data_IF_478591027880
#
_entry.id   IF_478591027880
#
_cell.length_a   1.000
_cell.length_b   1.000
_cell.length_c   1.000
_cell.angle_alpha   90.00
_cell.angle_beta   90.00
_cell.angle_gamma   90.00
#
_symmetry.space_group_name_H-M   'P 1'
#
loop_
_entity.id
_entity.type
_entity.pdbx_description
1 polymer ?
#
# COMPACT_ATOMS: atom_id res chain seq x y z
N UNK A 1 28.04 20.60 3.40
CA UNK A 1 28.56 19.23 3.58
C UNK A 1 28.65 18.67 2.16
N UNK A 2 29.23 17.67 2.21
CA UNK A 2 29.31 16.36 0.72
C UNK A 2 28.26 15.68 1.53
N UNK A 3 27.60 15.31 0.13
CA UNK A 3 26.66 13.89 0.03
C UNK A 3 27.21 13.20 1.12
N UNK A 4 28.63 12.36 1.41
CA UNK A 4 29.46 11.36 1.71
C UNK A 4 29.23 11.65 3.51
N UNK A 5 28.61 13.37 3.82
CA UNK A 5 29.24 13.21 5.11
C UNK A 5 27.36 13.79 5.93
N UNK A 6 25.84 13.96 5.15
CA UNK A 6 24.88 13.71 5.42
C UNK A 6 24.93 11.74 5.49
N UNK A 7 25.67 11.42 4.82
CA UNK A 7 25.07 9.97 4.46
C UNK A 7 26.02 9.19 5.85
N UNK A 8 25.88 9.77 6.85
CA UNK A 8 26.60 8.75 8.07
C UNK A 8 25.67 9.04 9.64
N UNK A 9 24.56 10.07 9.39
CA UNK A 9 23.75 10.72 10.63
C UNK A 9 22.58 9.44 10.46
N UNK A 10 21.74 9.30 9.73
CA UNK A 10 20.56 8.71 9.39
C UNK A 10 20.56 7.06 9.17
N UNK A 11 19.92 6.29 9.20
CA UNK A 11 19.32 5.10 9.15
C UNK A 11 19.72 4.66 7.12
N UNK A 12 18.99 5.70 6.67
CA UNK A 12 18.43 6.20 5.16
C UNK A 12 19.49 6.29 4.46
N UNK A 13 19.80 6.13 3.19
CA UNK A 13 20.35 6.99 2.05
C UNK A 13 19.20 7.73 1.64
N UNK A 14 19.53 9.05 1.49
CA UNK A 14 18.16 9.83 1.06
C UNK A 14 18.57 10.69 -0.53
N UNK A 15 17.58 10.31 -1.53
CA UNK A 15 17.91 11.05 -2.83
C UNK A 15 16.51 12.33 -2.66
N UNK A 16 17.05 12.89 -3.52
CA UNK A 16 16.30 13.91 -4.02
C UNK A 16 15.30 13.51 -5.76
N UNK A 17 14.48 14.06 -5.92
CA UNK A 17 14.11 13.63 -7.25
C UNK A 17 15.04 13.37 -8.46
N UNK A 18 15.81 14.18 -8.82
CA UNK A 18 17.29 14.56 -9.67
C UNK A 18 18.07 13.14 -9.54
N UNK A 19 18.40 13.35 -8.38
CA UNK A 19 19.18 12.11 -7.96
C UNK A 19 18.66 10.36 -8.27
N UNK A 20 17.45 10.33 -8.04
CA UNK A 20 16.88 9.19 -8.05
C UNK A 20 16.23 8.75 -9.48
N UNK A 21 15.67 9.91 -10.10
CA UNK A 21 15.33 9.85 -11.71
C UNK A 21 16.86 9.49 -12.57
N UNK A 22 17.50 9.87 -12.30
CA UNK A 22 19.22 9.16 -12.64
C UNK A 22 19.57 7.93 -12.63
N UNK A 23 19.09 7.05 -11.75
CA UNK A 23 19.32 5.65 -11.18
C UNK A 23 18.41 5.05 -12.57
N UNK A 24 17.24 5.38 -13.18
CA UNK A 24 16.65 4.63 -14.41
C UNK A 24 17.48 3.74 -15.19
N UNK A 25 19.27 4.40 -15.60
CA UNK A 25 19.67 3.97 -16.43
C UNK A 25 19.18 3.15 -17.65
N UNK A 26 19.83 2.35 -18.44
CA UNK A 26 19.38 2.06 -20.15
C UNK A 26 18.13 1.11 -19.69
N UNK A 27 17.11 1.06 -18.72
CA UNK A 27 16.01 0.30 -18.44
C UNK A 27 14.76 0.84 -19.09
N UNK A 28 14.44 0.18 -20.28
CA UNK A 28 13.52 0.76 -21.38
C UNK A 28 11.83 0.79 -20.72
N UNK A 29 11.17 1.93 -21.06
CA UNK A 29 10.19 1.90 -20.89
C UNK A 29 9.16 1.03 -21.32
N UNK A 30 8.93 0.00 -20.50
CA UNK A 30 7.82 -1.27 -20.94
C UNK A 30 6.24 -0.51 -20.61
N UNK A 31 5.72 0.34 -20.24
CA UNK A 31 4.39 0.41 -20.03
C UNK A 31 4.16 1.46 -20.99
N UNK A 32 2.72 1.22 -22.09
CA UNK A 32 2.53 2.19 -22.92
C UNK A 32 1.71 3.53 -22.40
N UNK A 33 1.01 4.42 -22.95
CA UNK A 33 0.18 6.05 -22.33
C UNK A 33 -0.92 5.22 -21.93
N UNK A 34 -1.46 4.39 -22.34
CA UNK A 34 -2.75 3.86 -22.53
C UNK A 34 -3.12 2.76 -21.06
N UNK A 35 -1.87 1.78 -21.15
CA UNK A 35 -1.78 0.91 -20.14
C UNK A 35 -1.56 1.87 -18.69
N UNK A 36 -1.19 2.76 -18.54
CA UNK A 36 -0.41 4.03 -17.54
C UNK A 36 -1.95 4.22 -16.89
N UNK A 37 -2.56 5.00 -18.28
CA UNK A 37 -4.25 5.37 -17.98
C UNK A 37 -5.19 4.78 -17.24
N UNK A 38 -4.72 3.28 -17.85
CA UNK A 38 -5.22 2.24 -16.89
C UNK A 38 -5.26 2.61 -15.08
N UNK A 39 -4.10 2.44 -15.04
CA UNK A 39 -3.25 2.47 -13.88
C UNK A 39 -3.58 3.15 -13.07
N UNK A 40 -4.34 4.48 -13.73
CA UNK A 40 -4.69 6.01 -12.67
C UNK A 40 -5.61 5.39 -11.84
N UNK A 41 -5.51 5.96 -10.39
CA UNK A 41 -6.40 6.22 -9.33
C UNK A 41 -8.06 6.91 -9.46
N UNK A 42 -8.48 6.99 -9.00
CA UNK A 42 -9.51 7.29 -9.12
C UNK A 42 -9.38 8.58 -9.21
N UNK A 43 -8.07 9.29 -8.08
CA UNK A 43 -8.00 10.80 -7.93
C UNK A 43 -6.40 11.40 -8.09
N UNK A 44 -5.85 10.29 -9.46
CA UNK A 44 -4.45 10.39 -9.37
C UNK A 44 -4.05 10.43 -11.11
N UNK A 45 -3.54 11.72 -11.32
CA UNK A 45 -3.08 11.67 -12.30
C UNK A 45 -1.71 11.22 -12.25
N UNK A 46 -1.30 9.83 -12.74
CA UNK A 46 -0.21 9.36 -13.01
C UNK A 46 0.45 10.04 -14.16
N UNK A 47 1.25 10.86 -14.32
CA UNK A 47 2.00 10.91 -15.89
C UNK A 47 2.89 10.08 -15.77
N UNK A 48 3.59 10.02 -17.25
CA UNK A 48 4.22 9.01 -17.84
C UNK A 48 5.77 9.10 -17.42
N UNK A 49 6.10 10.61 -17.17
CA UNK A 49 7.37 11.38 -16.29
C UNK A 49 7.48 10.54 -14.98
N UNK A 50 6.16 10.86 -14.48
CA UNK A 50 6.31 10.33 -12.92
C UNK A 50 6.58 8.87 -13.13
N UNK A 51 6.49 7.87 -13.70
CA UNK A 51 6.65 6.67 -14.06
C UNK A 51 8.06 6.26 -14.42
N UNK A 52 8.41 6.72 -15.67
CA UNK A 52 9.57 6.61 -16.22
C UNK A 52 10.29 7.31 -14.85
N UNK A 53 10.45 8.15 -14.30
CA UNK A 53 11.93 8.64 -13.53
C UNK A 53 11.56 8.13 -12.07
N UNK A 54 10.68 7.67 -11.09
CA UNK A 54 10.02 7.48 -9.90
C UNK A 54 9.87 6.07 -10.05
N UNK A 55 8.68 5.45 -10.64
CA UNK A 55 8.21 3.99 -10.61
C UNK A 55 9.17 3.12 -11.47
N UNK A 56 10.09 3.51 -12.60
CA UNK A 56 11.04 2.43 -13.00
C UNK A 56 12.28 2.08 -12.32
N UNK A 57 12.93 3.11 -11.88
CA UNK A 57 14.21 3.39 -10.88
C UNK A 57 13.78 2.19 -9.57
N UNK A 58 12.34 2.46 -8.65
CA UNK A 58 11.79 1.63 -7.82
C UNK A 58 11.91 -0.06 -8.28
N UNK A 59 10.98 -0.09 -9.23
CA UNK A 59 10.84 -1.53 -9.57
C UNK A 59 12.01 -2.26 -10.06
N UNK A 60 13.19 -1.72 -10.62
CA UNK A 60 14.23 -2.53 -10.97
C UNK A 60 15.37 -2.45 -9.37
N UNK A 61 14.80 -1.25 -8.39
CA UNK A 61 15.82 -1.70 -7.26
C UNK A 61 14.91 -2.72 -6.73
N UNK A 62 13.65 -3.25 -6.29
CA UNK A 62 13.15 -4.28 -5.76
C UNK A 62 13.45 -5.71 -6.91
N UNK A 63 13.42 -5.29 -8.13
CA UNK A 63 14.21 -6.31 -8.91
C UNK A 63 15.25 -6.84 -8.13
N UNK A 64 16.07 -6.09 -8.07
CA UNK A 64 17.81 -6.50 -7.41
C UNK A 64 17.48 -6.68 -6.27
N UNK A 65 16.87 -6.07 -5.25
CA UNK A 65 16.05 -7.05 -4.07
C UNK A 65 15.56 -8.87 -4.62
N UNK A 66 14.33 -8.54 -4.72
CA UNK A 66 14.26 -9.84 -5.41
C UNK A 66 15.07 -11.30 -5.68
N UNK A 67 15.90 -10.44 -6.70
CA UNK A 67 16.94 -11.51 -7.68
C UNK A 67 17.95 -11.85 -6.52
N UNK A 68 18.45 -10.83 -5.38
CA UNK A 68 19.42 -11.85 -4.51
C UNK A 68 18.55 -12.13 -3.54
N UNK A 69 17.11 -12.29 -3.06
CA UNK A 69 16.47 -13.07 -2.54
C UNK A 69 16.44 -14.64 -2.65
N UNK A 70 16.05 -14.76 -4.34
CA UNK A 70 16.10 -16.05 -4.64
C UNK A 70 17.47 -16.75 -4.96
N UNK A 71 19.03 -15.74 -5.38
CA UNK A 71 19.92 -16.55 -4.78
C UNK A 71 20.37 -17.04 -3.63
N UNK A 72 19.49 -16.35 -2.43
CA UNK A 72 20.17 -16.31 -1.06
C UNK A 72 19.52 -17.87 -0.93
N UNK A 73 18.46 -18.02 -1.45
CA UNK A 73 17.07 -19.12 -1.07
C UNK A 73 17.74 -20.61 -1.61
N UNK A 74 18.27 -20.63 -2.95
CA UNK A 74 18.94 -21.35 -3.44
C UNK A 74 20.27 -21.90 -2.83
N UNK A 75 21.47 -21.02 -2.26
CA UNK A 75 22.18 -21.32 -1.71
C UNK A 75 22.17 -22.46 -0.37
N UNK A 76 21.07 -21.72 0.58
CA UNK A 76 20.19 -22.22 1.53
C UNK A 76 19.42 -23.76 1.06
N UNK A 77 18.53 -23.96 0.40
CA UNK A 77 17.97 -25.36 -0.15
C UNK A 77 19.73 -26.02 -0.13
N UNK A 78 20.30 -25.63 -1.34
CA UNK A 78 21.71 -26.60 -1.36
C UNK A 78 22.75 -27.24 -0.29
N UNK A 79 22.89 -25.96 0.79
CA UNK A 79 22.96 -26.11 2.23
C UNK A 79 22.67 -27.13 3.14
N UNK A 80 21.01 -27.03 3.09
CA UNK A 80 20.19 -27.69 3.91
C UNK A 80 19.54 -29.15 3.49
N UNK A 81 20.06 -29.48 2.20
CA UNK A 81 19.68 -30.51 1.61
C UNK A 81 18.01 -30.66 1.06
N UNK A 82 17.37 -29.48 1.14
CA UNK A 82 16.03 -29.31 1.18
C UNK A 82 15.32 -28.34 -0.31
N UNK A 83 14.32 -29.68 -1.07
CA UNK A 83 14.23 -29.12 -2.17
C UNK A 83 12.28 -27.93 -1.85
N UNK A 84 12.81 -26.85 -1.63
CA UNK A 84 12.15 -25.83 -1.17
C UNK A 84 11.22 -26.04 -1.80
N UNK A 85 9.65 -25.23 -1.19
CA UNK A 85 8.24 -24.92 -1.91
C UNK A 85 8.72 -23.19 -1.99
N UNK A 86 8.01 -22.83 -3.11
CA UNK A 86 8.04 -21.73 -4.03
C UNK A 86 7.32 -20.82 -2.55
N UNK A 87 8.12 -20.27 -2.00
CA UNK A 87 7.54 -18.85 -0.82
C UNK A 87 7.39 -17.51 -1.83
N UNK A 88 6.83 -16.79 -1.73
CA UNK A 88 6.37 -15.62 -2.34
C UNK A 88 7.14 -14.32 -1.46
N UNK A 89 7.60 -13.45 -2.29
CA UNK A 89 8.39 -12.43 -1.85
C UNK A 89 7.40 -11.54 -1.74
N UNK A 90 7.33 -10.66 -0.60
CA UNK A 90 6.15 -10.27 -0.38
C UNK A 90 6.46 -8.51 0.16
N UNK A 91 5.85 -7.64 -0.21
CA UNK A 91 5.69 -6.23 -0.40
C UNK A 91 5.02 -5.40 -0.31
N UNK A 92 4.96 -4.99 1.38
CA UNK A 92 3.96 -4.35 1.99
C UNK A 92 3.80 -2.79 1.47
N UNK A 93 3.28 -2.05 0.99
CA UNK A 93 3.02 -0.33 1.02
C UNK A 93 1.83 0.10 1.81
N UNK A 94 2.58 0.76 2.54
CA UNK A 94 2.21 1.51 3.84
C UNK A 94 2.02 3.18 3.54
N UNK A 95 1.09 4.37 4.31
CA UNK A 95 0.79 5.57 4.25
C UNK A 95 -0.79 5.73 4.83
N UNK A 96 -1.06 7.31 4.71
CA UNK A 96 -1.70 7.59 4.83
C UNK A 96 -3.10 7.47 4.24
N UNK A 97 -4.35 7.19 4.61
CA UNK A 97 -5.62 7.67 3.40
C UNK A 97 -5.47 8.53 2.01
N UNK A 98 -5.42 8.24 1.26
CA UNK A 98 -5.41 9.24 -0.03
C UNK A 98 -4.05 9.61 -0.28
N UNK A 99 -2.85 9.02 -0.01
CA UNK A 99 -1.92 9.50 -0.06
C UNK A 99 -1.57 8.74 -1.27
N UNK A 100 -1.97 7.59 -2.14
CA UNK A 100 -1.74 6.92 -3.67
C UNK A 100 -1.75 5.29 -3.32
N UNK A 101 -1.46 4.99 -2.22
CA UNK A 101 -0.84 3.76 -1.83
C UNK A 101 -1.37 2.93 -3.10
N UNK A 102 -2.64 2.84 -3.30
CA UNK A 102 -3.12 1.94 -4.09
C UNK A 102 -2.56 1.84 -5.69
N UNK A 103 -2.19 3.13 -6.03
CA UNK A 103 -2.23 3.58 -7.21
C UNK A 103 -0.58 3.41 -7.50
N UNK A 104 0.31 3.12 -6.13
CA UNK A 104 1.89 2.43 -6.36
C UNK A 104 1.73 1.43 -6.57
N UNK A 105 1.13 0.42 -6.16
CA UNK A 105 0.37 -0.85 -5.64
C UNK A 105 0.13 -1.78 -7.27
N UNK A 106 -0.50 -0.72 -7.80
CA UNK A 106 -0.79 -0.87 -9.32
C UNK A 106 0.37 -0.95 -10.35
N UNK A 107 0.69 0.27 -10.53
CA UNK A 107 1.62 0.60 -11.19
C UNK A 107 3.34 -0.39 -11.00
N UNK A 108 3.53 -0.51 -9.45
CA UNK A 108 4.46 -1.36 -9.05
C UNK A 108 4.22 -3.10 -9.50
N UNK A 109 2.74 -3.55 -9.44
CA UNK A 109 2.54 -4.99 -9.98
C UNK A 109 2.71 -4.73 -11.30
N UNK A 110 2.45 -3.77 -11.93
CA UNK A 110 2.10 -3.60 -13.17
C UNK A 110 3.83 -3.34 -14.31
N UNK A 111 4.97 -3.10 -13.24
CA UNK A 111 6.02 -2.83 -13.80
C UNK A 111 6.79 -4.03 -13.48
N UNK A 112 6.37 -4.68 -12.33
CA UNK A 112 7.48 -5.96 -12.10
C UNK A 112 6.74 -7.08 -12.63
N UNK A 113 5.29 -7.54 -13.02
CA UNK A 113 5.46 -8.26 -13.87
C UNK A 113 5.72 -8.81 -15.68
N UNK A 114 6.84 -7.38 -15.52
CA UNK A 114 6.89 -6.79 -17.14
C UNK A 114 8.58 -7.32 -17.04
N UNK A 115 8.94 -7.91 -16.28
CA UNK A 115 10.41 -8.57 -16.08
C UNK A 115 11.03 -9.77 -16.47
N UNK A 116 12.06 -9.79 -17.16
CA UNK A 116 12.38 -10.77 -18.08
C UNK A 116 11.90 -12.50 -17.78
N UNK A 117 11.93 -11.83 -16.19
CA UNK A 117 11.53 -13.29 -15.29
C UNK A 117 10.21 -13.73 -15.44
N UNK A 118 9.31 -12.94 -16.45
CA UNK A 118 7.58 -13.13 -16.29
C UNK A 118 7.06 -13.42 -14.79
N UNK A 119 7.66 -13.02 -13.62
CA UNK A 119 6.66 -13.12 -12.74
C UNK A 119 5.00 -13.16 -12.18
N UNK A 120 4.64 -13.70 -11.40
CA UNK A 120 3.02 -13.42 -11.05
C UNK A 120 3.25 -12.93 -10.18
N UNK A 121 2.75 -11.68 -10.28
CA UNK A 121 2.72 -10.62 -8.89
C UNK A 121 1.14 -10.70 -8.82
N UNK A 122 0.73 -10.85 -7.49
CA UNK A 122 -0.32 -10.34 -6.97
C UNK A 122 -0.60 -9.30 -6.15
N UNK A 123 -1.68 -8.59 -6.17
CA UNK A 123 -2.31 -7.20 -5.08
C UNK A 123 -3.26 -7.81 -4.21
N UNK A 124 -3.27 -7.65 -2.82
CA UNK A 124 -4.29 -7.98 -2.11
C UNK A 124 -4.23 -6.65 -1.00
N UNK A 125 -5.16 -5.88 -0.38
CA UNK A 125 -5.42 -4.69 0.23
C UNK A 125 -5.94 -5.39 1.37
N UNK A 126 -5.10 -4.49 2.50
CA UNK A 126 -6.16 -4.94 4.32
C UNK A 126 -7.33 -4.15 4.38
N UNK A 127 -7.77 -3.77 3.67
CA UNK A 127 -9.42 -3.29 3.50
C UNK A 127 -9.81 -4.65 4.05
N UNK A 128 -10.04 -5.50 3.28
CA UNK A 128 -10.49 -6.79 2.96
C UNK A 128 -10.64 -7.71 4.28
N UNK A 129 -10.07 -7.41 4.93
CA UNK A 129 -9.89 -7.82 6.51
C UNK A 129 -10.39 -6.36 8.09
N UNK A 130 -10.89 -5.71 7.59
CA UNK A 130 -11.85 -5.07 8.53
C UNK A 130 -12.54 -5.85 8.81
N UNK A 131 -12.91 -5.68 10.29
CA UNK A 131 -14.53 -6.12 10.64
C UNK A 131 -15.58 -5.63 9.35
N UNK A 132 -16.42 -6.95 9.32
CA UNK A 132 -17.62 -6.59 8.49
C UNK A 132 -18.74 -5.31 9.43
N UNK A 133 -19.60 -4.41 8.78
CA UNK A 133 -20.21 -3.50 9.18
C UNK A 133 -21.01 -3.74 9.85
N UNK A 134 -21.76 -4.87 9.86
CA UNK A 134 -22.13 -5.74 11.33
C UNK A 134 -21.65 -5.61 12.56
N UNK A 135 -20.57 -6.34 12.50
CA UNK A 135 -19.73 -6.63 13.81
C UNK A 135 -19.22 -4.96 14.36
N UNK A 136 -18.78 -4.30 13.33
CA UNK A 136 -18.01 -3.11 13.70
C UNK A 136 -19.16 -1.91 14.43
N UNK A 137 -20.74 -2.03 13.86
CA UNK A 137 -21.93 -1.49 14.56
C UNK A 137 -21.82 -2.32 16.16
N UNK A 138 -21.69 -3.29 16.09
CA UNK A 138 -21.88 -3.99 17.35
C UNK A 138 -21.24 -3.66 19.01
N UNK A 139 -19.94 -3.40 17.69
CA UNK A 139 -19.00 -2.97 18.70
C UNK A 139 -18.77 -1.42 18.96
N UNK A 140 -19.62 -0.41 18.61
CA UNK A 140 -19.58 0.92 18.24
C UNK A 140 -18.23 1.70 17.31
N UNK A 141 -17.80 0.94 16.45
CA UNK A 141 -16.81 1.09 15.97
C UNK A 141 -16.85 1.76 13.86
N UNK A 142 -18.14 1.74 14.39
CA UNK A 142 -18.43 2.69 12.34
C UNK A 142 -17.55 4.06 12.18
N UNK A 143 -17.55 4.47 12.89
CA UNK A 143 -16.81 6.09 13.05
C UNK A 143 -14.62 5.77 13.26
N UNK A 144 -14.95 4.13 13.45
CA UNK A 144 -13.22 4.04 13.38
C UNK A 144 -12.57 3.00 12.84
N UNK A 145 -13.58 2.94 11.15
CA UNK A 145 -12.68 2.02 10.22
C UNK A 145 -11.35 2.68 10.08
N UNK A 146 -10.15 1.59 9.62
CA UNK A 146 -9.18 1.96 9.40
C UNK A 146 -8.11 2.13 10.94
N UNK A 147 -8.80 2.04 12.13
CA UNK A 147 -8.05 2.11 13.27
C UNK A 147 -8.00 0.88 13.44
N UNK A 148 -7.00 0.10 15.00
CA UNK A 148 -6.28 -0.74 14.36
C UNK A 148 -8.14 -1.62 15.40
N UNK A 149 -8.00 -1.32 15.71
CA UNK A 149 -9.79 -2.05 16.62
C UNK A 149 -10.87 -2.17 15.56
N UNK A 150 -10.80 -1.90 14.37
CA UNK A 150 -11.17 -1.93 13.16
C UNK A 150 -11.04 -3.34 12.26
N UNK A 151 -9.89 -3.50 12.72
CA UNK A 151 -8.94 -5.03 11.53
C UNK A 151 -9.30 -6.25 12.39
N UNK A 152 -9.49 -7.50 12.21
CA UNK A 152 -9.57 -8.75 11.90
C UNK A 152 -7.85 -8.90 11.92
N UNK A 153 -6.62 -8.71 13.02
CA UNK A 153 -5.69 -8.57 12.72
C UNK A 153 -5.04 -10.06 12.43
N UNK A 154 -5.79 -10.91 13.74
CA UNK A 154 -4.43 -12.28 13.30
C UNK A 154 -5.69 -12.73 12.26
N UNK A 155 -6.47 -12.75 11.19
CA UNK A 155 -6.81 -13.20 10.00
C UNK A 155 -5.42 -12.39 9.16
N UNK A 156 -5.40 -11.60 9.29
CA UNK A 156 -4.16 -11.09 8.25
C UNK A 156 -2.95 -11.16 8.49
N UNK A 157 -2.43 -11.45 9.83
CA UNK A 157 -1.20 -12.30 9.84
C UNK A 157 -1.18 -14.19 9.74
N UNK A 158 -2.25 -14.31 10.04
CA UNK A 158 -2.28 -16.08 9.92
C UNK A 158 -2.17 -15.53 7.86
N UNK A 159 -3.03 -15.16 7.10
CA UNK A 159 -2.69 -15.10 5.67
C UNK A 159 -1.52 -14.57 5.56
N UNK A 160 -0.60 -13.74 5.93
CA UNK A 160 0.57 -13.71 6.15
C UNK A 160 2.01 -14.62 5.77
N UNK A 161 0.91 -15.47 7.06
CA UNK A 161 1.87 -16.62 7.94
C UNK A 161 1.62 -17.94 6.87
N UNK A 162 0.66 -18.03 6.28
CA UNK A 162 0.31 -19.12 5.22
C UNK A 162 1.03 -19.25 4.37
N UNK A 163 0.79 -18.29 3.44
CA UNK A 163 1.32 -17.44 2.07
C UNK A 163 3.63 -17.58 2.59
N UNK A 164 3.97 -17.39 3.71
CA UNK A 164 5.35 -17.70 4.23
C UNK A 164 5.60 -18.70 4.57
N UNK A 165 4.66 -19.62 4.37
CA UNK A 165 4.48 -21.40 5.42
C UNK A 165 4.48 -22.30 3.84
N UNK A 166 4.97 -21.55 2.21
CA UNK A 166 4.54 -22.26 1.66
C UNK A 166 2.78 -22.63 0.96
N UNK A 167 1.64 -21.88 1.73
CA UNK A 167 0.66 -23.23 1.60
C UNK A 167 0.04 -22.72 0.28
N UNK A 168 -0.55 -23.88 -0.30
CA UNK A 168 -0.51 -23.73 -2.09
C UNK A 168 -1.75 -22.77 -2.56
N UNK A 169 -2.75 -22.43 -1.70
CA UNK A 169 -3.90 -21.75 -2.27
C UNK A 169 -3.80 -21.04 -0.46
N UNK A 170 -3.96 -19.63 -0.66
CA UNK A 170 -4.32 -18.77 0.37
C UNK A 170 -5.59 -17.76 0.06
N UNK A 171 -6.92 -18.01 1.15
CA UNK A 171 -7.79 -16.93 0.79
C UNK A 171 -7.74 -15.65 1.36
N UNK A 172 -8.15 -14.58 0.95
CA UNK A 172 -8.52 -13.11 1.34
C UNK A 172 -9.32 -12.30 1.23
N UNK A 173 -10.13 -12.07 1.93
CA UNK A 173 -11.57 -11.32 1.99
C UNK A 173 -11.13 -10.37 1.01
N UNK A 174 -12.57 -9.85 0.94
CA UNK A 174 -12.39 -8.53 -0.30
C UNK A 174 -12.96 -7.23 0.28
N UNK A 175 -12.86 -6.58 0.15
CA UNK A 175 -13.48 -5.15 0.61
C UNK A 175 -14.16 -4.40 -0.87
N UNK A 176 -15.50 -3.56 -0.34
CA UNK A 176 -15.77 -3.13 -2.03
C UNK A 176 -16.08 -1.41 -1.49
N UNK A 177 -15.58 -0.59 -1.57
CA UNK A 177 -15.75 1.08 -1.52
C UNK A 177 -17.06 1.38 -2.35
N UNK A 178 -17.91 0.62 -3.03
CA UNK A 178 -18.84 0.87 -3.46
C UNK A 178 -19.74 0.83 -2.48
N UNK A 179 -20.10 -0.29 -1.61
CA UNK A 179 -21.13 -1.02 -0.64
C UNK A 179 -20.52 0.12 0.78
N UNK A 180 -19.42 -0.01 0.86
CA UNK A 180 -18.30 0.53 1.84
C UNK A 180 -18.50 -0.63 2.93
N UNK A 181 -18.45 -2.00 2.69
CA UNK A 181 -18.09 -2.94 3.66
C UNK A 181 -17.45 -4.15 2.89
N UNK A 182 -16.98 -5.08 3.77
CA UNK A 182 -16.46 -6.36 3.23
C UNK A 182 -17.77 -7.68 2.45
N UNK A 183 -17.38 -8.21 1.40
CA UNK A 183 -18.05 -8.76 0.71
C UNK A 183 -18.44 -10.19 1.15
N UNK A 184 -19.51 -10.41 1.21
CA UNK A 184 -20.24 -11.94 1.45
C UNK A 184 -19.61 -12.52 0.52
N UNK A 185 -19.16 -13.74 1.39
CA UNK A 185 -19.04 -15.04 -0.34
C UNK A 185 -17.77 -14.39 -1.61
N UNK A 186 -17.22 -13.09 -0.79
CA UNK A 186 -16.37 -12.60 -2.20
C UNK A 186 -14.79 -12.61 -1.79
N UNK A 187 -14.35 -13.80 -1.28
CA UNK A 187 -13.41 -14.01 -0.68
C UNK A 187 -12.00 -13.90 -2.25
N UNK A 188 -11.15 -13.72 -2.34
CA UNK A 188 -10.06 -13.73 -3.54
C UNK A 188 -9.15 -14.78 -2.47
N UNK A 189 -9.16 -15.78 -3.87
CA UNK A 189 -8.15 -16.84 -3.78
C UNK A 189 -6.36 -16.47 -4.53
N UNK A 190 -5.70 -16.82 -3.70
CA UNK A 190 -3.59 -16.27 -3.89
C UNK A 190 -2.85 -17.63 -4.15
N UNK A 191 -2.81 -17.82 -5.25
CA UNK A 191 -2.46 -19.58 -5.97
C UNK A 191 -0.55 -18.88 -5.90
N UNK A 192 0.26 -19.46 -4.61
CA UNK A 192 1.63 -19.17 -5.13
C UNK A 192 2.31 -18.00 -5.75
N UNK A 193 2.20 -16.64 -5.75
CA UNK A 193 2.52 -15.85 -6.34
C UNK A 193 3.97 -15.48 -6.51
N UNK A 194 5.27 -15.26 -6.81
CA UNK A 194 6.44 -15.29 -7.24
C UNK A 194 6.47 -13.90 -6.30
N UNK A 195 5.71 -13.07 -6.28
CA UNK A 195 5.90 -11.67 -6.02
C UNK A 195 4.09 -11.35 -5.16
N UNK A 196 3.65 -10.81 -3.93
CA UNK A 196 2.77 -10.56 -3.27
C UNK A 196 3.08 -9.24 -2.66
N UNK A 197 2.21 -8.23 -3.21
CA UNK A 197 2.11 -6.81 -2.87
C UNK A 197 0.98 -6.58 -1.98
N UNK A 198 1.29 -6.15 -0.50
CA UNK A 198 0.17 -6.17 0.36
C UNK A 198 -0.17 -4.84 0.61
N UNK A 199 -1.11 -4.17 0.02
CA UNK A 199 -1.19 -2.78 0.39
C UNK A 199 -2.25 -2.14 1.45
N UNK A 200 -1.51 -1.46 2.46
CA UNK A 200 -2.70 -1.15 3.52
C UNK A 200 -2.17 -0.07 4.41
N UNK A 201 -3.01 0.53 5.48
CA UNK A 201 -2.51 1.68 6.41
C UNK A 201 -1.47 1.44 7.27
N UNK A 202 -1.99 -0.37 7.52
CA UNK A 202 -1.63 -1.19 8.95
C UNK A 202 -0.81 -1.94 9.26
N UNK A 203 -0.02 -2.13 7.62
CA UNK A 203 1.37 -2.96 7.47
C UNK A 203 2.29 -2.76 8.42
N UNK A 204 2.34 -2.02 8.43
CA UNK A 204 3.23 -1.60 9.52
C UNK A 204 3.32 -1.47 10.80
N UNK A 205 2.46 -1.36 11.13
CA UNK A 205 2.01 -1.85 12.62
C UNK A 205 2.48 -3.25 13.19
N UNK A 206 2.16 -3.09 14.74
CA UNK A 206 2.76 -4.34 15.54
C UNK A 206 1.58 -4.62 16.76
N UNK A 207 1.86 -5.58 17.49
CA UNK A 207 1.05 -5.57 18.90
C UNK A 207 1.01 -4.75 19.61
N UNK A 208 2.03 -3.69 19.86
CA UNK A 208 1.40 -2.27 20.81
C UNK A 208 0.32 -1.56 20.52
N UNK A 209 0.35 -1.67 18.89
CA UNK A 209 -1.26 -0.69 18.08
C UNK A 209 -2.70 -1.61 18.42
N UNK A 210 -2.95 -3.05 19.16
CA UNK A 210 -3.65 -3.70 19.06
C UNK A 210 -3.59 -4.42 20.77
N UNK A 211 -3.47 -3.44 21.89
CA UNK A 211 -3.28 -4.13 23.43
C UNK A 211 -4.69 -4.55 23.74
N UNK A 212 -5.33 -3.96 23.01
CA UNK A 212 -7.10 -4.77 22.99
C UNK A 212 -7.21 -6.26 23.02
N UNK A 213 -6.26 -6.92 21.43
CA UNK A 213 -6.17 -7.85 21.00
C UNK A 213 -5.34 -8.49 20.67
N UNK A 214 -3.64 -8.17 21.38
CA UNK A 214 -2.54 -8.80 21.15
C UNK A 214 -2.09 -9.76 20.52
N UNK A 215 -1.46 -10.11 18.86
CA UNK A 215 -0.76 -10.54 18.70
C UNK A 215 0.84 -10.48 18.67
N UNK A 216 1.92 -11.64 18.80
CA UNK A 216 3.20 -11.37 19.23
C UNK A 216 4.09 -11.92 17.63
N UNK A 217 3.57 -11.82 16.41
CA UNK A 217 4.41 -11.76 15.51
C UNK A 217 3.41 -11.23 14.52
N UNK A 218 4.51 -9.87 14.09
CA UNK A 218 3.79 -8.59 12.75
C UNK A 218 3.58 -9.42 11.54
N UNK A 219 2.75 -8.79 10.88
CA UNK A 219 3.04 -8.51 9.33
C UNK A 219 4.32 -8.16 9.06
N UNK A 220 5.28 -7.45 9.13
CA UNK A 220 6.35 -7.11 9.44
C UNK A 220 7.12 -8.25 9.12
N UNK A 221 7.18 -8.85 10.18
CA UNK A 221 7.86 -10.34 10.15
C UNK A 221 7.66 -10.91 9.01
N UNK A 222 6.65 -11.11 8.23
CA UNK A 222 6.72 -11.56 6.93
C UNK A 222 6.95 -11.19 5.76
N UNK A 223 7.45 -9.94 6.01
CA UNK A 223 7.27 -8.77 4.77
C UNK A 223 8.55 -8.79 4.48
N UNK A 224 9.41 -9.03 3.22
CA UNK A 224 10.64 -8.94 2.37
C UNK A 224 11.00 -7.78 2.82
N UNK A 225 10.27 -6.49 2.16
CA UNK A 225 10.20 -5.26 1.68
C UNK A 225 9.14 -4.46 2.03
N UNK A 226 9.57 -3.02 2.84
CA UNK A 226 8.54 -2.66 2.90
C UNK A 226 8.60 -0.78 2.50
N UNK A 227 7.81 -0.34 1.62
CA UNK A 227 7.60 1.06 1.27
C UNK A 227 6.68 1.82 2.22
N UNK A 228 7.00 2.97 2.44
CA UNK A 228 5.74 3.99 3.40
C UNK A 228 5.54 5.20 2.70
N UNK A 229 4.38 5.23 1.94
CA UNK A 229 3.94 6.39 0.71
C UNK A 229 4.00 7.78 1.46
N UNK A 230 4.51 9.00 1.82
CA UNK A 230 4.48 9.82 2.85
C UNK A 230 4.16 11.52 2.06
N UNK A 231 3.49 11.90 2.79
CA UNK A 231 3.09 13.33 1.94
C UNK A 231 2.48 14.76 3.46
N UNK A 232 3.23 15.45 2.85
CA UNK A 232 2.39 16.84 3.71
C UNK A 232 0.61 16.68 4.38
N UNK A 233 0.70 16.76 5.43
CA UNK A 233 -1.22 16.90 6.14
C UNK A 233 -1.91 17.78 5.07
N UNK A 234 -1.55 18.79 4.86
CA UNK A 234 -1.83 19.77 4.21
C UNK A 234 -2.52 19.20 2.24
N UNK A 235 -1.62 18.35 1.87
CA UNK A 235 -1.70 17.72 0.80
C UNK A 235 -2.95 16.53 1.00
N UNK A 236 -2.44 15.15 1.80
CA UNK A 236 -3.02 14.73 2.06
C UNK A 236 -4.99 14.71 2.38
N UNK A 237 -5.05 15.86 3.00
CA UNK A 237 -6.56 16.40 3.29
C UNK A 237 -7.10 16.78 2.32
N UNK A 238 -6.19 17.58 1.08
CA UNK A 238 -7.08 17.90 0.01
C UNK A 238 -7.16 16.92 -1.25
N UNK A 239 -5.98 15.83 -1.02
CA UNK A 239 -6.32 14.81 -2.22
C UNK A 239 -7.54 13.69 -1.55
N UNK A 240 -8.38 13.70 -0.17
CA UNK A 240 -8.98 13.20 0.52
C UNK A 240 -10.16 13.57 -0.18
N UNK A 241 -10.56 15.25 0.06
CA UNK A 241 -11.40 15.47 -0.38
C UNK A 241 -11.92 15.73 -1.59
N UNK A 242 -10.99 16.02 -2.49
CA UNK A 242 -11.09 15.77 -4.01
C UNK A 242 -11.70 14.28 -4.42
N UNK A 243 -10.74 13.41 -3.97
CA UNK A 243 -11.33 12.12 -4.22
C UNK A 243 -12.81 11.58 -3.54
N UNK A 244 -12.94 11.78 -2.64
CA UNK A 244 -14.34 12.56 -1.38
C UNK A 244 -15.87 13.05 -2.54
N UNK A 245 -14.97 14.01 -3.26
CA UNK A 245 -15.77 14.51 -4.38
C UNK A 245 -15.91 13.50 -5.50
N UNK A 246 -14.93 13.30 -6.31
CA UNK A 246 -15.04 11.97 -7.43
C UNK A 246 -16.24 10.88 -6.85
N UNK A 247 -15.85 10.58 -5.97
CA UNK A 247 -17.26 9.48 -5.33
C UNK A 247 -18.25 9.71 -5.60
N UNK A 248 -18.54 11.18 -4.83
CA UNK A 248 -19.85 11.53 -5.19
C UNK A 248 -20.44 11.92 -6.43
N UNK A 249 -19.49 12.21 -7.20
CA UNK A 249 -19.84 12.42 -8.97
C UNK A 249 -19.98 10.83 -8.94
N UNK A 250 -19.12 10.03 -9.23
CA UNK A 250 -19.69 8.77 -9.54
C UNK A 250 -21.18 7.96 -8.93
N UNK A 251 -20.78 8.72 -7.81
CA UNK A 251 -22.85 7.81 -6.94
C UNK A 251 -23.63 8.63 -7.66
N UNK A 252 -23.70 9.28 -8.44
CA UNK A 252 -25.31 10.31 -8.43
C UNK A 252 -25.88 9.52 -9.72
N UNK A 253 -25.47 8.35 -10.12
CA UNK A 253 -26.23 7.39 -11.06
C UNK A 253 -26.45 5.99 -10.24
N UNK A 254 -25.82 5.67 -9.24
CA UNK A 254 -26.05 4.36 -8.46
C UNK A 254 -26.24 4.76 -7.55
N UNK A 255 -27.97 4.29 -7.17
CA UNK A 255 -28.69 4.20 -5.89
C UNK A 255 -27.84 3.20 -4.84
N UNK A 256 -27.34 2.35 -5.29
CA UNK A 256 -26.50 1.50 -4.38
C UNK A 256 -25.19 1.57 -3.77
N UNK A 257 -24.29 2.58 -4.35
CA UNK A 257 -23.51 3.33 -3.85
C UNK A 257 -23.76 4.14 -2.66
N UNK A 258 -23.13 3.25 -1.62
CA UNK A 258 -22.80 4.17 -0.23
C UNK A 258 -22.81 5.70 -0.42
N UNK A 259 -22.10 6.15 -1.29
CA UNK A 259 -21.94 7.49 -1.77
C UNK A 259 -22.78 8.34 -2.14
N UNK A 260 -24.00 7.47 -2.45
CA UNK A 260 -25.44 7.94 -2.92
C UNK A 260 -26.22 9.20 -1.90
N UNK A 261 -25.97 8.44 -0.40
CA UNK A 261 -26.17 9.58 0.67
C UNK A 261 -25.56 10.93 0.49
N UNK A 262 -24.19 11.13 -0.33
CA UNK A 262 -23.20 12.14 0.05
C UNK A 262 -23.79 12.83 -1.74
N UNK A 263 -24.36 12.08 -2.61
CA UNK A 263 -24.80 13.30 -3.82
C UNK A 263 -25.77 14.08 -3.60
N UNK A 264 -26.51 13.32 -2.36
CA UNK A 264 -28.01 14.61 -2.29
C UNK A 264 -27.51 16.41 -1.42
N UNK A 265 -25.97 16.34 -0.98
CA UNK A 265 -25.40 17.12 -0.21
C UNK A 265 -25.02 18.47 -1.73
N UNK A 266 -24.87 19.15 -1.56
CA UNK A 266 -24.37 20.24 -2.39
C UNK A 266 -23.06 20.27 -2.52
N UNK A 267 -22.19 21.08 -3.40
CA UNK A 267 -20.94 20.31 -3.73
C UNK A 267 -20.15 21.13 -2.16
N UNK A 268 -20.55 22.08 -1.85
CA UNK A 268 -19.81 23.16 -0.38
C UNK A 268 -20.22 22.17 0.99
N UNK A 269 -21.55 22.04 1.33
CA UNK A 269 -21.69 20.89 2.24
C UNK A 269 -20.89 19.49 2.00
N UNK A 270 -20.70 18.96 0.96
CA UNK A 270 -20.24 17.66 0.42
C UNK A 270 -18.38 17.93 1.22
N UNK A 271 -17.88 19.35 0.65
CA UNK A 271 -16.69 19.52 0.77
C UNK A 271 -16.43 19.77 2.79
N UNK A 272 -17.38 20.55 3.05
CA UNK A 272 -17.40 20.36 4.84
C UNK A 272 -17.50 18.94 5.32
N UNK A 273 -18.24 18.26 4.67
CA UNK A 273 -18.40 16.96 5.42
C UNK A 273 -17.47 15.80 5.07
N UNK A 274 -16.53 16.12 4.09
CA UNK A 274 -15.14 15.17 3.78
C UNK A 274 -14.16 16.46 4.78
N UNK A 275 -14.60 17.32 4.86
CA UNK A 275 -12.88 17.93 5.77
C UNK A 275 -13.32 17.66 7.23
N UNK A 276 -14.40 17.21 7.50
CA UNK A 276 -14.66 17.08 8.83
C UNK A 276 -14.40 15.51 9.08
N UNK A 277 -14.93 14.63 8.62
CA UNK A 277 -14.32 13.03 7.94
C UNK A 277 -12.50 13.02 8.09
N UNK A 278 -12.09 13.48 7.48
CA UNK A 278 -10.61 14.00 7.43
C UNK A 278 -10.17 14.17 9.02
N UNK A 279 -10.70 15.39 9.40
CA UNK A 279 -9.94 15.93 10.82
C UNK A 279 -10.65 14.85 11.84
N UNK A 280 -11.70 14.19 12.04
CA UNK A 280 -12.24 13.10 13.51
C UNK A 280 -11.95 12.16 13.31
N UNK A 281 -11.13 11.43 11.90
CA UNK A 281 -10.99 10.34 11.45
C UNK A 281 -9.25 9.79 11.04
N UNK A 282 -9.66 10.13 9.59
CA UNK A 282 -8.65 9.75 9.05
C UNK A 282 -7.20 10.73 9.62
N UNK A 283 -7.41 11.67 9.83
CA UNK A 283 -5.97 12.35 10.65
C UNK A 283 -5.26 12.13 11.85
N UNK A 284 -6.62 11.76 12.98
CA UNK A 284 -6.17 11.18 13.93
C UNK A 284 -5.90 9.71 13.87
N UNK A 285 -6.46 8.99 12.63
CA UNK A 285 -5.53 7.80 12.39
C UNK A 285 -4.52 7.78 12.08
N UNK A 286 -4.12 9.10 11.19
CA UNK A 286 -2.66 9.48 10.72
C UNK A 286 -1.73 9.33 12.01
N UNK A 287 -2.16 10.28 12.60
CA UNK A 287 -1.27 11.07 13.83
C UNK A 287 -1.08 9.75 14.75
N UNK A 288 -2.05 9.15 14.92
CA UNK A 288 -1.69 7.58 16.09
C UNK A 288 -1.64 6.41 15.55
N UNK A 289 -1.44 6.18 15.00
CA UNK A 289 -1.74 4.50 14.39
C UNK A 289 -0.44 4.52 13.07
N UNK A 290 -0.59 5.52 11.90
CA UNK A 290 0.05 5.21 11.05
C UNK A 290 1.57 5.75 10.83
N UNK A 291 1.49 7.13 11.05
CA UNK A 291 2.73 8.07 10.89
C UNK A 291 3.98 7.57 11.79
N UNK A 292 3.71 7.15 13.04
CA UNK A 292 4.42 6.65 13.92
C UNK A 292 5.24 5.01 13.31
N UNK A 293 4.45 4.51 12.39
CA UNK A 293 5.49 3.31 11.27
C UNK A 293 6.36 3.43 10.58
N UNK A 294 6.19 4.66 10.18
CA UNK A 294 6.80 5.17 9.08
C UNK A 294 8.74 4.81 8.87
N UNK A 295 9.28 5.08 10.16
CA UNK A 295 10.57 4.81 10.24
C UNK A 295 10.70 3.36 10.33
N UNK A 296 10.07 1.90 10.30
CA UNK A 296 10.08 1.03 10.27
C UNK A 296 10.30 0.91 9.15
N UNK A 297 9.93 1.21 7.65
CA UNK A 297 9.82 1.11 6.33
C UNK A 297 11.23 0.80 5.92
N UNK A 298 11.75 0.16 4.93
CA UNK A 298 12.39 -0.17 3.95
C UNK A 298 12.85 0.96 3.25
N UNK A 299 12.04 1.61 1.98
CA UNK A 299 12.06 2.77 1.53
C UNK A 299 11.08 3.28 1.88
N UNK A 300 11.14 5.25 2.28
CA UNK A 300 10.09 6.00 2.24
C UNK A 300 10.27 6.67 1.11
N UNK A 301 8.38 6.77 0.62
CA UNK A 301 8.63 8.05 -0.86
C UNK A 301 7.74 9.42 -0.22
N UNK A 302 8.37 10.42 -0.24
CA UNK A 302 7.44 11.31 -0.08
C UNK A 302 7.09 12.20 -1.24
N UNK A 303 5.72 12.50 -1.37
CA UNK A 303 5.25 13.01 -2.49
C UNK A 303 4.88 14.54 -1.82
N UNK A 304 4.87 15.35 -2.73
CA UNK A 304 4.68 16.89 -2.96
C UNK A 304 3.08 16.97 -3.73
N UNK A 305 3.39 18.41 -4.07
CA UNK A 305 2.33 18.62 -4.72
C UNK A 305 1.73 17.79 -6.26
N UNK A 306 1.01 17.55 -6.60
CA UNK A 306 0.18 16.98 -8.01
C UNK A 306 1.04 15.52 -7.74
N UNK A 307 1.43 15.52 -6.50
CA UNK A 307 1.33 13.57 -6.29
C UNK A 307 2.62 13.30 -6.84
N UNK A 308 3.43 14.32 -6.84
CA UNK A 308 4.83 14.39 -7.82
C UNK A 308 5.85 13.90 -6.28
N UNK A 309 6.63 12.90 -6.68
CA UNK A 309 7.69 12.31 -5.94
C UNK A 309 9.14 13.17 -5.46
N UNK A 310 9.28 13.92 -4.03
CA UNK A 310 10.65 14.65 -4.44
C UNK A 310 11.59 14.45 -3.82
N UNK A 311 11.20 13.18 -3.11
CA UNK A 311 12.10 12.57 -1.99
C UNK A 311 12.10 11.64 -2.30
N UNK A 312 12.93 10.36 -2.35
CA UNK A 312 12.83 8.93 -1.62
C UNK A 312 14.21 8.46 -0.81
N UNK A 313 13.85 7.68 0.55
CA UNK A 313 14.77 7.34 1.17
C UNK A 313 14.83 5.79 1.53
N UNK A 314 16.06 5.16 1.17
CA UNK A 314 16.39 3.91 1.40
C UNK A 314 17.27 3.25 2.56
N UNK A 315 16.79 2.23 3.42
CA UNK A 315 17.53 2.25 4.45
C UNK A 315 18.81 1.72 4.04
N UNK A 316 19.81 1.77 4.52
CA UNK A 316 21.45 1.28 4.55
C UNK A 316 21.60 -0.13 4.77
#
# INVERSE_FOLDING_TARGET
MSIKEQSLMTPYLQFDRSQWAALRDSVPMTLTEDEIAQLKGINEDLSLEEVAEIYLPLSRLLNFYISSNLRRQAVLEQFLGTNGQRIPYIISIAGSVAVGKSTTARVLQALLSRWPEHRRVELITTDGFLHPNQVLKERGLMKKKGFPESYDMHRLVKFVSDLKSGVPNVTAPVYSHLIYDVIPEGDKTVAQPDILILEGLNVLQSGMDYPHDPHHVFVSDFVDFSIYVDAPEELLQTWYINRFLKFREGAFTDPDSYFHNYAKLSKEEAVNTAASLWKEINWLNLKQNILPTRERASLIMTKSANHAVEQVRLRK
#
